data_IF_016088823029
#
_entry.id   IF_016088823029
#
_cell.length_a   1.000
_cell.length_b   1.000
_cell.length_c   1.000
_cell.angle_alpha   90.00
_cell.angle_beta   90.00
_cell.angle_gamma   90.00
#
_symmetry.space_group_name_H-M   'P 1'
#
loop_
_entity.id
_entity.type
_entity.pdbx_description
1 polymer ?
#
# COMPACT_ATOMS: atom_id res chain seq x y z
N UNK A 1 2.47 -14.76 9.98
CA UNK A 1 2.22 -13.72 9.07
C UNK A 1 3.31 -12.92 9.88
N UNK A 2 4.01 -12.13 9.12
CA UNK A 2 4.45 -10.68 9.87
C UNK A 2 3.28 -9.49 9.43
N UNK A 3 3.81 -8.44 10.61
CA UNK A 3 2.64 -7.71 10.63
C UNK A 3 3.61 -6.80 11.57
N UNK A 4 3.46 -4.70 10.71
CA UNK A 4 3.87 -3.86 11.66
C UNK A 4 2.76 -2.69 12.07
N UNK A 5 3.42 -2.15 12.75
CA UNK A 5 2.46 -0.43 13.00
C UNK A 5 3.50 0.35 12.02
N UNK A 6 2.76 1.09 10.91
CA UNK A 6 3.12 1.83 9.84
C UNK A 6 2.72 3.50 9.77
N UNK A 7 2.71 4.31 10.04
CA UNK A 7 2.00 6.00 9.86
C UNK A 7 1.42 5.62 8.19
N UNK A 8 0.70 6.03 8.30
CA UNK A 8 -0.12 6.94 6.48
C UNK A 8 0.20 8.17 6.83
N UNK A 9 1.09 8.69 5.78
CA UNK A 9 1.91 10.23 5.43
C UNK A 9 0.58 10.86 4.77
N UNK A 10 0.62 11.85 5.12
CA UNK A 10 -0.44 13.06 4.07
C UNK A 10 0.47 14.20 3.59
N UNK A 11 0.61 13.61 1.91
CA UNK A 11 1.24 15.03 1.60
C UNK A 11 -0.05 15.87 0.58
N UNK A 12 0.81 17.39 0.13
CA UNK A 12 -0.16 17.81 -0.32
C UNK A 12 -0.06 17.48 -1.75
N UNK A 13 -1.26 17.29 -2.48
CA UNK A 13 -1.22 17.72 -3.97
C UNK A 13 -1.94 18.90 -4.56
N UNK A 14 -1.31 19.21 -5.50
CA UNK A 14 -2.19 20.21 -6.07
C UNK A 14 -3.18 21.39 -5.92
N UNK A 15 -3.77 21.38 -5.31
CA UNK A 15 -5.38 22.07 -5.38
C UNK A 15 -5.62 21.99 -4.14
N UNK A 16 -4.76 21.83 -2.85
CA UNK A 16 -4.70 21.75 -1.49
C UNK A 16 -5.30 20.55 -0.94
N UNK A 17 -5.30 19.26 -1.52
CA UNK A 17 -5.97 18.24 -1.50
C UNK A 17 -4.85 17.34 -0.31
N UNK A 18 -5.53 16.79 0.57
CA UNK A 18 -3.78 16.03 1.09
C UNK A 18 -4.28 14.14 0.03
N UNK A 19 -3.03 13.83 0.04
CA UNK A 19 -3.05 12.78 -0.51
C UNK A 19 -2.16 11.64 0.42
N UNK A 20 -2.90 10.69 0.83
CA UNK A 20 -2.27 9.72 1.93
C UNK A 20 -1.29 8.82 1.61
N UNK A 21 -0.11 8.35 1.97
CA UNK A 21 0.66 7.59 1.61
C UNK A 21 1.14 6.71 2.68
N UNK A 22 1.56 5.36 1.92
CA UNK A 22 2.06 4.30 2.68
C UNK A 22 3.38 3.45 2.30
N UNK A 23 3.96 3.60 3.19
CA UNK A 23 5.19 3.15 2.54
C UNK A 23 5.99 1.35 3.26
N UNK A 24 5.49 0.66 1.70
CA UNK A 24 5.45 -0.55 2.46
C UNK A 24 7.38 -1.22 2.09
N UNK A 25 7.37 -2.38 3.29
CA UNK A 25 8.45 -2.60 3.37
C UNK A 25 8.67 -3.27 2.48
N UNK A 26 10.60 -2.97 2.08
CA UNK A 26 10.87 -3.88 0.53
C UNK A 26 10.65 -5.09 0.98
N UNK A 27 11.30 -5.51 1.85
CA UNK A 27 11.25 -6.99 1.95
C UNK A 27 10.09 -7.60 1.62
N UNK A 28 8.63 -6.98 1.88
CA UNK A 28 7.18 -7.81 2.15
C UNK A 28 7.29 -7.80 -0.02
N UNK A 29 7.92 -6.55 -0.86
CA UNK A 29 7.63 -6.56 -2.07
C UNK A 29 8.48 -7.49 -2.83
N UNK A 30 9.38 -7.27 -2.28
CA UNK A 30 9.97 -8.84 -3.11
C UNK A 30 9.70 -10.09 -2.30
N UNK A 31 8.93 -10.72 -1.67
CA UNK A 31 8.53 -11.66 -1.02
C UNK A 31 7.50 -12.09 -2.02
N UNK A 32 7.14 -11.04 -2.72
CA UNK A 32 5.43 -11.16 -3.33
C UNK A 32 6.02 -11.14 -4.74
N UNK A 33 7.17 -10.94 -5.30
CA UNK A 33 7.64 -11.15 -6.43
C UNK A 33 7.77 -10.14 -7.58
N UNK A 34 6.89 -8.53 -6.63
CA UNK A 34 6.91 -7.38 -7.34
C UNK A 34 8.14 -6.48 -7.75
N UNK A 35 8.00 -6.63 -9.24
CA UNK A 35 9.45 -5.75 -9.08
C UNK A 35 9.05 -4.23 -10.01
N UNK A 36 9.95 -4.01 -10.86
CA UNK A 36 9.55 -2.75 -11.83
C UNK A 36 9.12 -3.38 -12.96
N UNK A 37 9.21 -4.10 -13.58
CA UNK A 37 8.52 -4.45 -14.84
C UNK A 37 7.35 -5.43 -14.70
N UNK A 38 7.29 -6.30 -12.94
CA UNK A 38 5.60 -6.55 -12.77
C UNK A 38 4.92 -5.95 -11.25
N UNK A 39 4.56 -4.99 -11.26
CA UNK A 39 4.36 -3.97 -10.86
C UNK A 39 3.05 -3.78 -10.57
N UNK A 40 1.94 -4.29 -10.72
CA UNK A 40 0.50 -4.13 -10.85
C UNK A 40 0.29 -4.74 -9.70
N UNK A 41 -0.77 -4.56 -9.12
CA UNK A 41 -1.28 -5.25 -7.69
C UNK A 41 -2.72 -4.79 -7.54
N UNK A 42 -3.42 -5.73 -7.44
CA UNK A 42 -4.93 -5.49 -7.01
C UNK A 42 -4.94 -4.99 -5.50
N UNK A 43 -5.80 -4.23 -5.18
CA UNK A 43 -6.09 -3.80 -3.71
C UNK A 43 -7.70 -3.28 -3.50
N UNK A 44 -8.00 -3.81 -2.59
CA UNK A 44 -9.47 -4.31 -2.27
C UNK A 44 -9.75 -3.52 -0.70
N UNK A 45 -10.48 -2.77 -0.86
CA UNK A 45 -10.93 -1.99 0.35
C UNK A 45 -11.96 -3.14 1.31
N UNK A 46 -11.89 -3.06 2.53
CA UNK A 46 -13.07 -3.36 3.46
C UNK A 46 -13.35 -2.55 4.04
N UNK A 47 -14.67 -1.82 3.88
CA UNK A 47 -15.13 -0.97 4.72
C UNK A 47 -15.56 -1.40 6.00
N UNK A 48 -16.67 -2.79 6.48
CA UNK A 48 -16.86 -3.40 7.55
C UNK A 48 -16.12 -3.71 8.28
N UNK A 49 -14.48 -4.00 7.83
CA UNK A 49 -13.44 -4.42 9.15
C UNK A 49 -12.00 -3.30 8.88
N UNK A 50 -12.48 -1.92 8.16
CA UNK A 50 -11.26 -0.77 7.98
C UNK A 50 -10.27 -1.67 7.55
N UNK A 51 -10.24 -2.48 6.48
CA UNK A 51 -9.34 -3.52 6.23
C UNK A 51 -8.51 -3.31 4.57
N UNK A 52 -7.00 -3.13 4.32
CA UNK A 52 -7.01 -2.86 2.85
C UNK A 52 -6.26 -3.98 2.90
N UNK A 53 -6.73 -4.88 1.63
CA UNK A 53 -5.74 -6.26 1.00
C UNK A 53 -5.10 -5.91 0.24
N UNK A 54 -3.38 -6.16 -0.20
CA UNK A 54 -3.08 -6.23 -1.39
C UNK A 54 -2.94 -7.57 -1.95
N UNK A 55 -2.96 -7.62 -3.13
CA UNK A 55 -2.50 -8.90 -4.00
C UNK A 55 -1.76 -8.69 -5.08
N UNK A 56 -0.82 -9.72 -5.39
CA UNK A 56 -0.31 -9.97 -6.60
C UNK A 56 -1.17 -10.12 -7.79
N UNK A 57 -1.41 -9.21 -8.58
CA UNK A 57 -2.03 -9.41 -10.14
C UNK A 57 -1.35 -10.83 -11.20
#
# INVERSE_FOLDING_TARGET
MEKRELNISFGKSGAGNLTPRLTLPKKWIDKMNITQDERQVEVEFNENTNEIIIRKK
#
